data_IF_590604432142
#
_entry.id   IF_590604432142
#
_cell.length_a   1.000
_cell.length_b   1.000
_cell.length_c   1.000
_cell.angle_alpha   90.00
_cell.angle_beta   90.00
_cell.angle_gamma   90.00
#
_symmetry.space_group_name_H-M   'P 1'
#
loop_
_entity.id
_entity.type
_entity.pdbx_description
1 polymer ?
#
# COMPACT_ATOMS: atom_id res chain seq x y z
N UNK A 1 2.49 -16.59 -6.61
CA UNK A 1 1.29 -15.19 -6.80
C UNK A 1 1.09 -15.11 -8.54
N UNK A 2 -0.59 -15.17 -8.38
CA UNK A 2 -0.91 -14.57 -10.33
C UNK A 2 -0.81 -12.98 -10.23
N UNK A 3 -0.58 -12.62 -11.45
CA UNK A 3 -0.42 -11.07 -11.69
C UNK A 3 -1.95 -10.28 -11.54
N UNK A 4 -2.83 -11.26 -11.16
CA UNK A 4 -4.20 -10.33 -10.91
C UNK A 4 -4.27 -9.93 -8.99
N UNK A 5 -3.49 -10.54 -8.82
CA UNK A 5 -3.08 -10.79 -7.58
C UNK A 5 -2.33 -9.27 -7.14
N UNK A 6 -1.57 -9.12 -7.86
CA UNK A 6 -0.13 -7.57 -7.72
C UNK A 6 -1.67 -6.32 -8.65
N UNK A 7 -2.12 -7.06 -9.42
CA UNK A 7 -3.11 -5.99 -9.51
C UNK A 7 -4.35 -5.27 -8.70
N UNK A 8 -4.63 -6.77 -8.18
CA UNK A 8 -5.96 -6.30 -6.65
C UNK A 8 -5.36 -5.66 -5.76
N UNK A 9 -3.61 -5.90 -5.21
CA UNK A 9 -3.12 -5.23 -4.30
C UNK A 9 -2.56 -3.50 -4.27
N UNK A 10 -2.08 -3.38 -5.68
CA UNK A 10 -1.98 -2.20 -6.48
C UNK A 10 -3.15 -1.16 -6.59
N UNK A 11 -4.46 -1.99 -6.79
CA UNK A 11 -5.89 -0.96 -6.47
C UNK A 11 -6.01 -0.41 -5.26
N UNK A 12 -6.19 -1.56 -4.33
CA UNK A 12 -6.26 -1.40 -2.79
C UNK A 12 -5.22 -0.19 -2.64
N UNK A 13 -4.02 -0.18 -2.96
CA UNK A 13 -2.85 0.63 -2.43
C UNK A 13 -3.35 2.16 -2.78
N UNK A 14 -3.99 2.21 -3.88
CA UNK A 14 -4.30 2.90 -4.90
C UNK A 14 -5.55 3.79 -4.14
N UNK A 15 -6.27 3.09 -3.22
CA UNK A 15 -7.72 3.50 -3.24
C UNK A 15 -7.26 4.07 -1.33
N UNK A 16 -6.60 3.09 -0.81
CA UNK A 16 -5.92 3.83 -0.01
C UNK A 16 -5.05 5.50 0.61
N UNK A 17 -4.77 5.41 -0.96
CA UNK A 17 -3.68 6.75 -0.79
C UNK A 17 -4.70 7.94 -1.39
N UNK A 18 -5.98 7.51 -2.03
CA UNK A 18 -6.82 8.31 -2.20
C UNK A 18 -7.53 8.58 -0.94
N UNK A 19 -7.72 7.69 -0.03
CA UNK A 19 -8.58 7.78 1.65
C UNK A 19 -7.70 8.58 2.19
N UNK A 20 -6.66 8.53 1.99
CA UNK A 20 -5.73 9.49 3.22
C UNK A 20 -5.73 11.00 2.70
N UNK A 21 -5.61 11.12 1.28
CA UNK A 21 -5.68 12.52 0.69
C UNK A 21 -7.29 13.29 0.95
N UNK A 22 -8.32 12.31 0.93
CA UNK A 22 -9.84 13.08 1.28
C UNK A 22 -9.09 13.34 2.67
N UNK A 23 -9.51 12.21 3.31
CA UNK A 23 -9.22 12.85 4.79
C UNK A 23 -7.96 14.34 5.32
N UNK A 24 -6.98 13.67 4.94
CA UNK A 24 -6.13 14.85 4.97
C UNK A 24 -6.75 16.80 4.16
N UNK A 25 -7.54 16.86 3.25
CA UNK A 25 -8.20 17.77 3.09
C UNK A 25 -9.64 18.46 3.99
N UNK A 26 -10.02 17.57 4.48
CA UNK A 26 -11.26 17.74 5.54
C UNK A 26 -10.56 19.00 6.77
N UNK A 27 -11.61 20.15 6.90
CA UNK A 27 -11.65 21.18 7.64
C UNK A 27 -11.19 20.57 9.26
N UNK A 28 -11.28 19.85 9.62
CA UNK A 28 -10.89 18.92 10.55
C UNK A 28 -10.45 17.08 10.87
N UNK A 29 -8.78 17.35 9.77
CA UNK A 29 -8.89 15.64 9.56
C UNK A 29 -8.90 14.77 11.12
N UNK A 30 -8.98 13.64 10.79
CA UNK A 30 -8.79 12.64 11.84
C UNK A 30 -7.22 11.71 11.62
N UNK A 31 -6.31 12.42 12.50
CA UNK A 31 -5.20 12.01 12.51
C UNK A 31 -5.20 10.96 12.85
N UNK A 32 -5.71 10.00 13.38
CA UNK A 32 -5.83 8.65 14.24
C UNK A 32 -6.19 7.92 12.82
N UNK A 33 -7.27 8.03 12.16
CA UNK A 33 -7.68 7.56 10.40
C UNK A 33 -6.25 7.35 9.71
N UNK A 34 -5.68 9.07 9.46
CA UNK A 34 -4.97 8.93 8.79
C UNK A 34 -3.86 8.21 8.82
N UNK A 35 -3.29 7.56 10.29
CA UNK A 35 -1.92 6.91 10.44
C UNK A 35 -2.60 5.86 10.21
N UNK A 36 -3.69 5.15 10.36
CA UNK A 36 -4.56 4.05 10.71
C UNK A 36 -4.38 3.42 8.85
N UNK A 37 -4.56 4.56 8.15
CA UNK A 37 -4.92 4.33 6.70
C UNK A 37 -3.34 4.09 5.78
N UNK A 38 -2.33 5.25 6.42
CA UNK A 38 -0.67 4.59 6.23
C UNK A 38 -0.07 3.61 6.66
N UNK A 39 -0.44 3.21 7.67
CA UNK A 39 -0.20 1.58 8.17
C UNK A 39 -0.61 0.62 7.64
N UNK A 40 -1.45 0.43 6.62
CA UNK A 40 -2.44 -0.15 6.11
C UNK A 40 -1.94 -0.29 4.83
N UNK A 41 -1.78 0.84 4.16
CA UNK A 41 -0.90 1.35 2.74
C UNK A 41 0.37 0.83 2.98
N UNK A 42 1.40 0.41 3.73
CA UNK A 42 2.37 0.63 4.03
C UNK A 42 2.56 -1.11 4.48
N UNK A 43 1.51 -2.07 4.75
CA UNK A 43 1.73 -3.12 4.71
C UNK A 43 1.05 -3.89 3.69
N UNK A 44 0.48 -3.32 2.32
CA UNK A 44 0.15 -3.81 1.27
C UNK A 44 1.31 -3.72 0.17
N UNK A 45 2.22 -1.97 0.45
CA UNK A 45 3.56 -2.00 -0.03
C UNK A 45 4.27 -3.35 0.18
N UNK A 46 4.73 -3.68 1.26
CA UNK A 46 5.37 -4.34 1.67
C UNK A 46 5.14 -6.20 1.73
N UNK A 47 3.72 -6.40 1.08
CA UNK A 47 3.59 -7.47 0.68
C UNK A 47 3.65 -7.51 -0.64
N UNK A 48 3.72 -6.37 -1.69
CA UNK A 48 4.42 -6.29 -3.13
C UNK A 48 5.27 -6.09 -3.41
N UNK A 49 6.43 -5.64 -2.20
CA UNK A 49 7.80 -5.59 -2.59
C UNK A 49 8.12 -7.46 -1.75
N UNK A 50 7.83 -7.99 -0.52
CA UNK A 50 8.18 -9.09 -0.62
C UNK A 50 8.23 -10.51 -1.03
N UNK A 51 6.85 -9.81 -2.33
CA UNK A 51 6.83 -10.40 -3.89
C UNK A 51 7.91 -10.42 -4.71
N UNK A 52 8.88 -9.21 -4.75
CA UNK A 52 9.76 -9.22 -5.66
C UNK A 52 10.81 -10.11 -6.01
N UNK A 53 10.90 -10.66 -7.25
CA UNK A 53 11.52 -12.18 -6.83
C UNK A 53 12.58 -11.91 -7.01
N UNK A 54 13.18 -12.31 -5.46
CA UNK A 54 15.25 -12.31 -5.15
C UNK A 54 15.83 -12.27 -6.35
N UNK A 55 16.30 -10.62 -6.80
CA UNK A 55 17.05 -10.39 -7.79
C UNK A 55 18.15 -11.70 -7.91
N UNK A 56 17.78 -12.40 -8.90
CA UNK A 56 18.87 -13.89 -9.56
C UNK A 56 20.28 -13.81 -9.40
N UNK A 57 20.31 -12.38 -8.95
CA UNK A 57 21.68 -11.92 -8.67
C UNK A 57 22.52 -12.62 -7.32
N UNK A 58 21.71 -12.61 -6.53
CA UNK A 58 21.73 -12.84 -5.05
C UNK A 58 22.29 -14.17 -4.46
N UNK A 59 22.59 -14.99 -5.57
CA UNK A 59 22.70 -16.92 -5.84
C UNK A 59 23.87 -17.30 -6.28
N UNK A 60 25.22 -16.59 -5.69
CA UNK A 60 26.64 -17.21 -5.91
C UNK A 60 27.56 -17.30 -5.32
#
# INVERSE_FOLDING_TARGET
>A
MTDRYLDYLSREHARLEDEIRLESKRPRPDEVLIARLKKLKLALKDQMQGWAPIPRAAIR
#
